data_IF_340017057947
#
_entry.id   IF_340017057947
#
_cell.length_a   1.000
_cell.length_b   1.000
_cell.length_c   1.000
_cell.angle_alpha   90.00
_cell.angle_beta   90.00
_cell.angle_gamma   90.00
#
_symmetry.space_group_name_H-M   'P 1'
#
loop_
_entity.id
_entity.type
_entity.pdbx_description
1 polymer ?
#
# COMPACT_ATOMS: atom_id res chain seq x y z
N UNK A 1 5.96 46.77 -37.57
CA UNK A 1 5.05 46.19 -36.20
C UNK A 1 5.50 44.92 -35.99
N UNK A 2 5.71 44.61 -35.12
CA UNK A 2 6.29 42.99 -34.31
C UNK A 2 6.18 41.67 -34.98
N UNK A 3 6.69 40.80 -34.97
CA UNK A 3 7.27 40.06 -34.08
C UNK A 3 5.77 39.21 -33.87
N UNK A 4 5.81 37.64 -34.18
CA UNK A 4 6.85 36.83 -32.76
C UNK A 4 7.18 35.39 -33.70
N UNK A 5 8.71 35.16 -33.76
CA UNK A 5 9.12 33.93 -34.24
C UNK A 5 8.53 32.53 -33.36
N UNK A 6 7.60 32.01 -33.13
CA UNK A 6 7.54 31.04 -32.17
C UNK A 6 8.15 29.56 -31.94
N UNK A 7 9.58 29.50 -31.47
CA UNK A 7 10.09 28.37 -30.80
C UNK A 7 9.52 27.29 -30.37
N UNK A 8 9.17 26.29 -30.63
CA UNK A 8 8.62 25.56 -29.86
C UNK A 8 9.74 24.76 -28.70
N UNK A 9 9.65 25.41 -27.66
CA UNK A 9 10.07 24.45 -26.92
C UNK A 9 10.22 23.02 -26.15
N UNK A 10 10.58 22.12 -26.78
CA UNK A 10 10.52 20.78 -26.68
C UNK A 10 10.88 20.24 -24.83
N UNK A 11 9.92 20.60 -24.09
CA UNK A 11 9.85 20.37 -22.45
C UNK A 11 9.45 19.28 -22.65
N UNK A 12 10.93 18.19 -22.64
CA UNK A 12 10.83 16.58 -21.63
C UNK A 12 9.34 16.56 -20.71
N UNK A 13 8.55 16.05 -20.98
CA UNK A 13 7.53 15.62 -19.43
C UNK A 13 8.38 14.49 -19.05
N UNK A 14 8.55 15.24 -18.19
CA UNK A 14 9.18 14.44 -16.56
C UNK A 14 7.92 13.61 -16.75
N UNK A 15 7.86 12.38 -16.67
CA UNK A 15 6.90 11.02 -16.19
C UNK A 15 6.98 11.22 -14.57
N UNK A 16 6.49 12.16 -13.77
CA UNK A 16 6.16 11.81 -12.53
C UNK A 16 5.84 10.43 -12.67
N UNK A 17 7.12 9.63 -11.86
CA UNK A 17 6.52 8.05 -11.47
C UNK A 17 5.03 8.18 -10.78
N UNK A 18 4.34 7.32 -11.42
CA UNK A 18 2.92 7.66 -10.98
C UNK A 18 2.69 5.77 -10.50
N UNK A 19 2.60 5.57 -9.03
CA UNK A 19 2.15 4.44 -8.40
C UNK A 19 1.14 4.03 -9.69
N UNK A 20 1.37 2.49 -9.07
CA UNK A 20 0.52 2.12 -10.60
C UNK A 20 -1.48 1.86 -9.70
N UNK A 21 -1.94 1.46 -10.30
CA UNK A 21 -3.41 1.28 -9.54
C UNK A 21 -3.58 0.45 -8.42
N UNK A 22 -4.12 0.89 -7.61
CA UNK A 22 -4.27 0.60 -6.19
C UNK A 22 -2.66 0.37 -4.95
N UNK A 23 -2.04 1.74 -5.35
CA UNK A 23 -0.95 1.89 -4.66
C UNK A 23 -1.07 3.37 -4.07
N UNK A 24 -0.18 4.01 -3.11
CA UNK A 24 -0.34 5.33 -2.53
C UNK A 24 1.02 5.40 -2.86
N UNK A 25 1.20 7.15 -3.39
CA UNK A 25 2.41 6.97 -3.25
C UNK A 25 2.69 7.63 -1.85
N UNK A 26 3.95 7.64 -1.68
CA UNK A 26 4.09 8.50 -0.59
C UNK A 26 5.79 9.14 -0.54
N UNK A 27 6.21 10.47 -0.17
CA UNK A 27 7.60 10.46 -0.28
C UNK A 27 8.05 10.20 -1.78
N UNK A 28 9.07 9.17 -2.33
CA UNK A 28 9.56 8.63 -3.32
C UNK A 28 9.13 7.00 -3.27
N UNK A 29 8.43 6.51 -2.73
CA UNK A 29 7.86 5.06 -2.79
C UNK A 29 6.64 4.78 -3.39
N UNK A 30 5.82 3.77 -3.76
CA UNK A 30 4.91 3.30 -3.97
C UNK A 30 4.69 1.96 -2.96
N UNK A 31 3.29 2.26 -2.78
CA UNK A 31 3.05 1.23 -1.57
C UNK A 31 1.77 0.76 -1.47
N UNK A 32 1.84 -0.25 -1.33
CA UNK A 32 -0.18 -1.05 -1.80
C UNK A 32 -0.40 -2.32 -0.48
N UNK A 33 -1.52 -2.96 -0.12
CA UNK A 33 -1.58 -3.53 0.57
C UNK A 33 -2.06 -5.14 -0.54
N UNK A 34 -1.56 -6.00 0.23
CA UNK A 34 -2.55 -7.38 -0.95
C UNK A 34 -2.04 -8.51 0.27
N UNK A 35 -3.14 -9.41 -0.41
CA UNK A 35 -3.30 -10.92 0.28
C UNK A 35 -2.14 -11.62 0.18
N UNK A 36 -1.06 -11.50 0.33
CA UNK A 36 0.21 -12.31 -0.51
C UNK A 36 1.22 -12.86 1.29
N UNK A 37 1.02 -12.79 1.90
CA UNK A 37 1.77 -13.61 3.47
C UNK A 37 3.08 -13.46 3.69
N UNK A 38 3.28 -11.79 3.25
CA UNK A 38 4.55 -11.71 3.34
C UNK A 38 5.19 -11.24 2.19
N UNK A 39 5.04 -11.69 0.71
CA UNK A 39 5.93 -12.09 -0.69
C UNK A 39 5.13 -10.94 -1.30
N UNK A 40 6.05 -9.58 -1.35
CA UNK A 40 5.57 -8.67 -2.18
C UNK A 40 6.08 -8.77 -3.95
N UNK A 41 5.33 -8.14 -4.23
CA UNK A 41 5.64 -8.67 -5.79
C UNK A 41 7.27 -8.02 -6.65
N UNK A 42 7.72 -8.46 -7.37
CA UNK A 42 8.90 -8.06 -7.85
C UNK A 42 9.06 -6.66 -8.26
N UNK A 43 10.16 -5.83 -7.66
CA UNK A 43 10.64 -4.52 -7.44
C UNK A 43 10.00 -3.90 -6.13
N UNK A 44 9.36 -4.90 -5.25
CA UNK A 44 8.89 -4.23 -3.66
C UNK A 44 9.48 -5.07 -2.64
N UNK A 45 9.42 -4.50 -1.46
CA UNK A 45 10.03 -4.97 0.08
C UNK A 45 8.88 -4.83 0.81
N UNK A 46 9.17 -5.52 2.28
CA UNK A 46 7.88 -5.39 2.66
C UNK A 46 8.01 -3.93 3.50
N UNK A 47 7.48 -3.11 3.49
CA UNK A 47 7.22 -1.35 4.10
C UNK A 47 7.05 -1.51 5.67
N UNK A 48 7.35 -0.48 6.06
CA UNK A 48 7.69 -0.55 7.72
C UNK A 48 6.00 -0.33 8.56
N UNK A 49 5.48 -0.65 9.67
CA UNK A 49 4.73 -0.13 10.50
C UNK A 49 5.11 1.60 10.36
N UNK A 50 6.12 2.53 10.20
CA UNK A 50 6.27 3.74 10.83
C UNK A 50 5.23 4.37 9.24
N UNK A 51 5.82 4.13 8.58
CA UNK A 51 5.13 4.54 7.27
C UNK A 51 3.89 4.15 7.03
N UNK A 52 3.55 2.69 7.45
CA UNK A 52 2.03 2.48 7.81
C UNK A 52 1.14 3.18 8.27
N UNK A 53 1.96 3.52 9.81
CA UNK A 53 0.84 4.61 10.40
C UNK A 53 0.46 5.84 9.69
N UNK A 54 1.94 6.29 9.42
CA UNK A 54 1.04 7.66 7.93
C UNK A 54 0.72 7.61 7.32
N UNK A 55 0.21 6.57 5.72
CA UNK A 55 -0.24 6.67 5.12
C UNK A 55 -1.30 5.76 5.15
N UNK A 56 -1.61 4.77 6.23
CA UNK A 56 -3.08 3.83 6.14
C UNK A 56 -4.02 4.46 5.30
N UNK A 57 -4.44 5.52 6.18
CA UNK A 57 -5.68 6.39 5.93
C UNK A 57 -6.13 6.55 3.81
N UNK A 58 -4.88 6.32 3.30
CA UNK A 58 -4.84 6.48 1.87
C UNK A 58 -5.01 5.42 1.22
N UNK A 59 -5.67 4.67 2.17
CA UNK A 59 -6.03 3.21 1.07
C UNK A 59 -7.27 3.33 1.03
N UNK A 60 -8.20 4.41 1.43
CA UNK A 60 -9.37 4.43 1.66
C UNK A 60 -10.08 4.25 0.22
N UNK A 61 -10.97 3.43 -0.21
CA UNK A 61 -11.38 3.32 -1.78
C UNK A 61 -10.56 2.71 -3.23
N UNK A 62 -9.30 2.25 -2.11
CA UNK A 62 -8.66 1.20 -3.10
C UNK A 62 -8.96 0.40 -2.76
N UNK A 63 -8.18 -0.74 -3.46
CA UNK A 63 -8.41 -2.34 -4.00
C UNK A 63 -6.91 -2.86 -3.13
N UNK A 64 -7.49 -4.00 -2.53
CA UNK A 64 -6.08 -5.34 -2.64
C UNK A 64 -5.24 -5.56 -3.98
N UNK A 65 -4.00 -5.28 -4.23
CA UNK A 65 -3.12 -5.11 -5.55
C UNK A 65 -3.73 -6.42 -6.23
N UNK A 66 -3.72 -7.92 -5.49
CA UNK A 66 -3.57 -8.78 -6.26
C UNK A 66 -4.56 -9.84 -6.11
N UNK A 67 -4.91 -9.98 -4.34
CA UNK A 67 -5.56 -10.86 -3.54
C UNK A 67 -6.08 -11.01 -2.83
N UNK A 68 -7.33 -11.19 -2.33
CA UNK A 68 -7.95 -10.42 -1.07
C UNK A 68 -6.98 -11.18 -0.09
N UNK A 69 -6.71 -10.88 1.31
CA UNK A 69 -6.58 -11.44 2.69
C UNK A 69 -7.55 -12.79 2.81
N UNK A 70 -6.50 -13.57 3.56
CA UNK A 70 -7.39 -14.23 4.77
C UNK A 70 -7.09 -14.22 5.95
N UNK A 71 -5.91 -13.06 6.57
CA UNK A 71 -5.83 -12.85 7.91
C UNK A 71 -5.48 -11.35 8.00
N UNK A 72 -6.20 -10.89 8.93
CA UNK A 72 -6.41 -9.12 9.22
C UNK A 72 -5.36 -8.60 9.43
N UNK A 73 -4.24 -9.26 10.35
CA UNK A 73 -3.24 -8.83 11.14
C UNK A 73 -1.91 -8.32 9.44
N UNK A 74 -1.19 -7.05 9.46
CA UNK A 74 -0.56 -6.80 8.87
C UNK A 74 1.25 -7.05 8.50
N UNK A 75 1.85 -7.97 7.62
CA UNK A 75 2.92 -8.52 7.56
C UNK A 75 3.25 -6.77 7.21
N UNK A 76 4.64 -6.37 7.91
CA UNK A 76 5.58 -5.05 7.80
C UNK A 76 7.19 -6.21 7.97
N UNK A 77 7.77 -5.10 7.56
CA UNK A 77 9.34 -5.43 7.65
C UNK A 77 9.67 -5.58 9.35
N UNK A 78 8.88 -5.34 10.14
CA UNK A 78 9.05 -5.50 11.73
C UNK A 78 9.03 -6.98 12.16
N UNK A 79 9.34 -7.47 13.10
CA UNK A 79 9.19 -8.59 13.02
C UNK A 79 8.00 -9.10 13.94
N UNK A 80 7.16 -8.19 14.47
CA UNK A 80 5.52 -8.34 14.76
C UNK A 80 4.93 -7.82 14.12
N UNK A 81 3.52 -8.64 14.05
CA UNK A 81 2.45 -8.03 12.87
C UNK A 81 2.09 -6.72 14.40
N UNK A 82 2.02 -5.48 14.52
CA UNK A 82 1.06 -4.60 15.61
C UNK A 82 -0.45 -4.18 14.83
N UNK A 83 -0.09 -3.90 13.60
CA UNK A 83 -1.46 -3.12 12.63
C UNK A 83 -2.21 -4.66 12.05
N UNK A 84 -3.68 -4.33 12.08
CA UNK A 84 -4.10 -4.68 11.12
C UNK A 84 -5.65 -4.35 10.70
N UNK A 85 -6.27 -4.65 10.08
CA UNK A 85 -7.57 -4.21 9.79
C UNK A 85 -8.76 -4.75 10.53
N UNK A 86 -9.67 -4.26 11.38
CA UNK A 86 -10.85 -4.90 11.67
C UNK A 86 -11.85 -6.12 10.83
N UNK A 87 -11.74 -7.36 11.20
CA UNK A 87 -12.60 -8.40 10.60
C UNK A 87 -14.06 -8.01 9.97
N UNK A 88 -14.48 -7.41 10.59
CA UNK A 88 -16.25 -6.84 10.44
C UNK A 88 -15.70 -5.45 9.19
N UNK A 89 -14.92 -5.09 9.14
CA UNK A 89 -14.90 -3.83 8.23
C UNK A 89 -14.77 -3.98 6.47
N UNK A 90 -13.32 -4.78 6.49
CA UNK A 90 -13.17 -5.15 5.12
C UNK A 90 -11.89 -6.14 4.51
N UNK A 91 -11.66 -6.32 5.40
CA UNK A 91 -10.61 -7.70 5.43
C UNK A 91 -11.03 -9.39 5.10
N UNK A 92 -10.54 -9.83 4.52
CA UNK A 92 -10.96 -11.09 4.14
C UNK A 92 -12.03 -10.75 2.63
N UNK A 93 -12.48 -9.51 2.87
CA UNK A 93 -13.58 -9.40 1.19
C UNK A 93 -13.39 -8.43 0.09
N UNK A 94 -13.83 -8.81 -0.59
CA UNK A 94 -14.03 -8.41 -1.98
C UNK A 94 -13.87 -6.63 -1.84
N UNK A 95 -13.12 -5.78 -2.69
CA UNK A 95 -14.11 -4.29 -2.86
C UNK A 95 -12.92 -3.42 -2.63
N UNK A 96 -13.12 -2.02 -2.53
CA UNK A 96 -12.50 -1.06 -2.00
C UNK A 96 -12.32 -1.25 -0.65
N UNK A 97 -11.29 -1.02 -0.10
CA UNK A 97 -11.02 -0.60 1.79
C UNK A 97 -11.94 0.49 1.74
N UNK A 98 -12.86 0.07 3.11
CA UNK A 98 -13.77 1.12 4.17
C UNK A 98 -13.19 1.35 5.13
N UNK A 99 -12.11 0.51 5.63
CA UNK A 99 -11.50 0.48 6.65
C UNK A 99 -9.92 -0.21 6.15
N UNK A 100 -9.07 0.87 7.42
CA UNK A 100 -7.38 0.50 7.00
C UNK A 100 -7.02 -0.11 8.25
N UNK A 101 -5.65 -0.49 7.97
CA UNK A 101 -4.67 -0.60 9.03
C UNK A 101 -5.03 -0.17 10.11
N UNK A 102 -5.08 -0.42 11.34
CA UNK A 102 -4.79 0.52 12.42
C UNK A 102 -3.66 -0.22 13.51
N UNK A 103 -3.38 0.39 14.54
CA UNK A 103 -2.39 -0.31 15.91
C UNK A 103 -3.38 -0.95 16.58
N UNK A 104 -3.03 -2.50 16.69
CA UNK A 104 -3.78 -3.47 17.64
C UNK A 104 -5.50 -3.57 16.74
N UNK A 105 -5.30 -3.29 15.30
CA UNK A 105 -6.56 -4.00 14.69
C UNK A 105 -6.47 -4.72 14.43
N UNK A 106 -7.91 -5.65 14.62
CA UNK A 106 -8.31 -6.61 14.29
C UNK A 106 -7.91 -8.02 15.57
N UNK A 107 -7.17 -6.94 16.56
CA UNK A 107 -6.42 -7.74 17.89
C UNK A 107 -4.91 -8.08 17.77
N UNK A 108 -4.48 -7.80 16.45
CA UNK A 108 -3.05 -7.52 15.89
C UNK A 108 -2.17 -7.22 16.73
N UNK A 109 -1.75 -7.77 18.06
CA UNK A 109 -0.95 -6.92 18.97
C UNK A 109 0.30 -7.99 18.85
N UNK A 110 1.37 -7.80 18.79
CA UNK A 110 2.67 -8.76 18.75
C UNK A 110 2.02 -10.15 18.18
N UNK A 111 1.31 -10.03 16.95
CA UNK A 111 0.99 -10.81 16.30
C UNK A 111 2.20 -11.61 15.47
N UNK A 112 2.42 -13.17 15.40
CA UNK A 112 3.49 -13.72 14.97
C UNK A 112 3.07 -14.75 14.15
N UNK A 113 1.95 -15.46 14.14
CA UNK A 113 1.13 -16.41 13.07
C UNK A 113 1.60 -15.78 11.88
N UNK A 114 1.99 -16.71 10.64
CA UNK A 114 1.66 -16.30 9.46
C UNK A 114 0.76 -16.84 8.69
N UNK A 115 -0.08 -16.47 7.92
CA UNK A 115 -0.82 -17.17 6.64
C UNK A 115 -0.83 -16.78 5.82
N UNK A 116 -0.35 -17.85 4.91
CA UNK A 116 0.29 -17.78 3.24
C UNK A 116 -0.92 -16.47 2.69
N UNK A 117 -2.01 -15.78 3.25
CA UNK A 117 -2.71 -15.09 2.58
C UNK A 117 -2.83 -13.63 3.51
N UNK A 118 -1.89 -13.60 4.40
CA UNK A 118 -1.95 -12.52 5.54
C UNK A 118 -1.81 -11.08 5.06
N UNK A 119 -2.61 -10.20 4.78
CA UNK A 119 -2.42 -8.88 4.54
C UNK A 119 -1.11 -8.32 4.83
N UNK A 120 -0.79 -7.90 3.72
CA UNK A 120 0.90 -7.63 4.01
C UNK A 120 1.03 -6.01 2.83
N UNK A 121 1.83 -5.16 3.79
CA UNK A 121 2.21 -3.93 3.23
C UNK A 121 3.77 -3.77 2.75
N UNK A 122 3.43 -3.41 1.30
CA UNK A 122 4.90 -3.84 0.52
C UNK A 122 4.63 -2.05 0.10
N UNK A 123 6.03 -1.92 -0.24
CA UNK A 123 6.90 -0.84 -0.33
C UNK A 123 7.49 -1.05 -1.84
N UNK A 124 7.71 0.13 -2.90
CA UNK A 124 8.80 -0.01 -3.91
C UNK A 124 10.28 0.09 -3.81
N UNK A 125 11.53 -0.65 -4.32
CA UNK A 125 12.45 -0.53 -4.14
C UNK A 125 12.94 0.62 -4.28
#
# INVERSE_FOLDING_TARGET
DSNTLSTSTSTSVEIIDKCSLNEVLYQTHCYYLDGVGGECRYGYSLGSETILSLIAGSFIGLNYKTAISGNCCVITSEKYSNYGVNSVDQCNKQGPFTAVPSLNGGGCRNHTAKNPRQLTFCMSN
#
